data_IF_397566661858
#
_entry.id   IF_397566661858
#
_cell.length_a   1.000
_cell.length_b   1.000
_cell.length_c   1.000
_cell.angle_alpha   90.00
_cell.angle_beta   90.00
_cell.angle_gamma   90.00
#
_symmetry.space_group_name_H-M   'P 1'
#
loop_
_entity.id
_entity.type
_entity.pdbx_description
1 polymer ?
#
# COMPACT_ATOMS: atom_id res chain seq x y z
N UNK A 1 -23.94 -8.27 -66.83
CA UNK A 1 -23.42 -7.84 -65.31
C UNK A 1 -24.71 -8.18 -64.63
N UNK A 2 -24.16 -8.35 -63.20
CA UNK A 2 -24.99 -8.56 -61.96
C UNK A 2 -26.30 -9.41 -62.09
N UNK A 3 -25.59 -10.44 -61.23
CA UNK A 3 -26.74 -11.33 -59.83
C UNK A 3 -27.49 -12.70 -60.53
N UNK A 4 -26.42 -13.47 -60.32
CA UNK A 4 -26.97 -14.65 -59.69
C UNK A 4 -26.58 -15.34 -58.48
N UNK A 5 -27.70 -15.52 -57.77
CA UNK A 5 -28.48 -16.24 -56.57
C UNK A 5 -27.83 -16.59 -56.07
N UNK A 6 -27.83 -16.52 -54.48
CA UNK A 6 -27.48 -17.55 -53.87
C UNK A 6 -28.58 -17.69 -52.11
N UNK A 7 -29.49 -18.28 -52.10
CA UNK A 7 -30.51 -18.06 -51.13
C UNK A 7 -31.09 -19.34 -51.03
N UNK A 8 -29.82 -20.12 -50.93
CA UNK A 8 -30.14 -21.75 -50.12
C UNK A 8 -29.20 -22.11 -49.76
N UNK A 9 -28.00 -21.61 -49.03
CA UNK A 9 -27.56 -22.08 -48.24
C UNK A 9 -27.11 -22.09 -46.67
N UNK A 10 -28.36 -21.62 -46.32
CA UNK A 10 -29.09 -21.42 -44.66
C UNK A 10 -29.47 -22.44 -43.80
N UNK A 11 -29.13 -24.10 -44.61
CA UNK A 11 -29.74 -25.24 -43.83
C UNK A 11 -28.66 -26.45 -43.98
N UNK A 12 -27.38 -26.59 -44.43
CA UNK A 12 -26.58 -27.91 -44.55
C UNK A 12 -24.88 -27.48 -43.69
N UNK A 13 -24.78 -26.56 -43.13
CA UNK A 13 -23.62 -26.32 -41.80
C UNK A 13 -24.03 -26.80 -40.33
N UNK A 14 -24.97 -27.72 -40.38
CA UNK A 14 -25.45 -28.39 -38.82
C UNK A 14 -24.80 -29.80 -38.90
N UNK A 15 -23.64 -30.70 -39.13
CA UNK A 15 -22.85 -31.53 -39.31
C UNK A 15 -21.79 -31.40 -38.90
N UNK A 16 -21.48 -31.94 -37.51
CA UNK A 16 -20.28 -31.90 -37.02
C UNK A 16 -19.24 -32.45 -37.49
N UNK A 17 -18.29 -31.06 -37.22
CA UNK A 17 -16.21 -31.41 -36.83
C UNK A 17 -16.47 -31.42 -35.00
N UNK A 18 -16.57 -32.50 -34.26
CA UNK A 18 -15.98 -32.48 -33.16
C UNK A 18 -14.38 -32.01 -33.50
N UNK A 19 -14.24 -30.25 -33.21
CA UNK A 19 -12.98 -30.12 -32.78
C UNK A 19 -13.08 -29.69 -31.52
N UNK A 20 -12.94 -30.80 -30.36
CA UNK A 20 -11.61 -30.74 -28.97
C UNK A 20 -11.15 -29.08 -28.93
N UNK A 21 -11.04 -28.53 -27.93
CA UNK A 21 -10.63 -27.51 -27.95
C UNK A 21 -8.95 -27.97 -27.84
N UNK A 22 -8.76 -27.31 -29.07
CA UNK A 22 -7.18 -27.44 -29.34
C UNK A 22 -6.29 -26.53 -28.26
N UNK A 23 -5.85 -27.32 -26.94
CA UNK A 23 -5.30 -26.24 -25.75
C UNK A 23 -3.95 -25.96 -27.07
N UNK A 24 -3.69 -25.09 -27.27
CA UNK A 24 -2.57 -24.50 -28.07
C UNK A 24 -1.78 -23.44 -27.52
N UNK A 25 -1.00 -23.76 -26.61
CA UNK A 25 0.07 -22.68 -26.41
C UNK A 25 0.20 -21.28 -25.75
N UNK A 26 -0.77 -21.09 -25.28
CA UNK A 26 -1.02 -19.15 -25.25
C UNK A 26 -0.45 -18.62 -23.43
N UNK A 27 -1.27 -20.06 -22.55
CA UNK A 27 -0.84 -19.58 -21.05
C UNK A 27 0.44 -19.65 -20.97
N UNK A 28 1.19 -20.81 -20.85
CA UNK A 28 2.77 -20.92 -20.37
C UNK A 28 3.47 -19.63 -20.81
N UNK A 29 3.58 -19.14 -21.63
CA UNK A 29 4.23 -17.90 -22.00
C UNK A 29 3.83 -16.79 -21.21
N UNK A 30 2.57 -16.34 -21.03
CA UNK A 30 2.31 -15.24 -20.01
C UNK A 30 2.92 -15.50 -18.61
N UNK A 31 2.13 -16.36 -18.51
CA UNK A 31 2.44 -16.87 -17.27
C UNK A 31 4.13 -17.11 -16.55
N UNK A 32 4.89 -17.96 -17.37
CA UNK A 32 6.47 -17.40 -17.62
C UNK A 32 6.73 -16.07 -17.43
N UNK A 33 5.64 -15.14 -18.05
CA UNK A 33 6.77 -13.91 -18.11
C UNK A 33 6.16 -12.57 -16.95
N UNK A 34 4.85 -13.56 -16.74
CA UNK A 34 4.72 -12.87 -15.43
C UNK A 34 5.93 -12.62 -13.98
N UNK A 35 5.72 -14.44 -13.99
CA UNK A 35 7.22 -15.04 -12.98
C UNK A 35 8.55 -14.41 -13.00
N UNK A 36 9.17 -14.49 -14.26
CA UNK A 36 10.39 -13.54 -14.54
C UNK A 36 10.51 -12.19 -13.91
N UNK A 37 9.40 -11.68 -14.36
CA UNK A 37 8.70 -10.43 -14.03
C UNK A 37 8.98 -9.85 -12.53
N UNK A 38 8.35 -10.91 -12.03
CA UNK A 38 7.90 -10.59 -10.12
C UNK A 38 9.80 -11.25 -9.61
N UNK A 39 10.30 -12.19 -10.29
CA UNK A 39 11.54 -12.83 -9.52
C UNK A 39 12.78 -11.29 -10.15
N UNK A 40 12.86 -10.59 -10.93
CA UNK A 40 13.70 -9.63 -10.93
C UNK A 40 13.20 -8.52 -10.53
N UNK A 41 12.08 -7.97 -10.05
CA UNK A 41 10.83 -7.34 -9.17
C UNK A 41 11.78 -7.48 -7.63
N UNK A 42 11.76 -9.11 -7.10
CA UNK A 42 12.06 -8.96 -6.22
C UNK A 42 13.76 -8.94 -6.13
N UNK A 43 14.23 -9.28 -6.83
CA UNK A 43 15.54 -9.51 -6.87
C UNK A 43 16.51 -7.98 -6.78
N UNK A 44 15.77 -6.75 -7.56
CA UNK A 44 15.97 -5.23 -7.58
C UNK A 44 15.44 -4.75 -6.11
N UNK A 45 14.71 -5.42 -5.48
CA UNK A 45 13.93 -4.99 -4.27
C UNK A 45 14.85 -5.36 -2.72
N UNK A 46 15.26 -6.53 -2.91
CA UNK A 46 16.29 -7.30 -1.54
C UNK A 46 17.43 -7.56 -2.03
N UNK A 47 17.62 -7.50 -3.40
CA UNK A 47 19.36 -7.91 -3.49
C UNK A 47 19.47 -8.85 -3.33
N UNK A 48 18.61 -10.16 -3.69
CA UNK A 48 18.74 -11.63 -3.12
C UNK A 48 18.28 -12.72 -4.52
N UNK A 49 18.93 -13.37 -4.69
CA UNK A 49 18.43 -14.72 -6.01
C UNK A 49 19.70 -15.74 -5.89
N UNK A 50 19.72 -16.62 -7.26
CA UNK A 50 20.19 -17.60 -7.07
C UNK A 50 21.41 -17.47 -7.33
N UNK A 51 21.81 -16.41 -8.50
CA UNK A 51 22.76 -15.87 -9.13
C UNK A 51 23.14 -14.40 -8.42
N UNK A 52 22.72 -14.12 -7.41
CA UNK A 52 23.43 -12.77 -6.42
C UNK A 52 24.47 -13.30 -5.60
N UNK A 53 25.85 -12.39 -5.79
CA UNK A 53 26.26 -12.64 -4.02
C UNK A 53 27.15 -11.61 -4.43
N UNK A 54 27.92 -11.05 -2.90
CA UNK A 54 28.54 -9.78 -2.99
C UNK A 54 30.27 -10.03 -2.75
N UNK A 55 31.04 -9.58 -3.24
CA UNK A 55 32.40 -9.02 -3.19
C UNK A 55 32.78 -8.79 -2.50
N UNK A 56 33.32 -9.22 -1.41
CA UNK A 56 33.65 -8.84 0.48
C UNK A 56 35.34 -7.97 0.06
N UNK A 57 35.48 -8.09 -1.15
CA UNK A 57 37.35 -7.94 -1.37
C UNK A 57 37.05 -6.23 -2.40
N UNK A 58 35.59 -6.17 -2.65
CA UNK A 58 35.29 -5.00 -4.07
C UNK A 58 34.71 -3.95 -3.31
N UNK A 59 35.14 -3.39 -2.18
CA UNK A 59 34.38 -2.17 -1.61
C UNK A 59 35.19 -0.86 -1.98
N UNK A 60 34.16 -0.20 -1.76
CA UNK A 60 33.91 1.34 -1.94
C UNK A 60 33.55 2.42 -0.68
N UNK A 61 33.96 3.39 -0.70
CA UNK A 61 33.08 4.28 0.67
C UNK A 61 32.68 5.52 -0.34
N UNK A 62 31.17 5.59 0.34
CA UNK A 62 30.66 6.56 -0.53
C UNK A 62 30.12 7.61 1.05
N UNK A 63 30.29 9.08 0.83
CA UNK A 63 30.15 9.64 2.02
C UNK A 63 30.20 9.07 3.47
N UNK A 64 31.23 8.26 3.75
CA UNK A 64 31.96 7.73 5.19
C UNK A 64 30.85 6.43 5.43
N UNK A 65 30.05 5.66 4.54
CA UNK A 65 29.27 4.42 4.43
C UNK A 65 30.37 3.86 3.39
N UNK A 66 29.90 2.52 4.00
CA UNK A 66 30.95 1.27 2.60
C UNK A 66 30.07 0.70 2.26
N UNK A 67 29.99 0.32 1.09
CA UNK A 67 29.16 0.07 0.21
C UNK A 67 30.25 -1.48 -0.67
N UNK A 68 29.95 -2.73 -0.67
CA UNK A 68 29.93 -3.94 -1.07
C UNK A 68 29.61 -3.92 -2.84
N UNK A 69 30.64 -4.58 -3.42
CA UNK A 69 30.24 -4.95 -5.19
C UNK A 69 28.97 -6.18 -5.16
N UNK A 70 28.09 -5.81 -5.53
CA UNK A 70 27.42 -7.31 -6.09
C UNK A 70 28.07 -7.73 -7.73
N UNK A 71 27.40 -8.60 -7.17
CA UNK A 71 27.91 -9.69 -8.44
C UNK A 71 26.54 -10.39 -8.80
N UNK A 72 26.57 -11.07 -10.31
CA UNK A 72 25.66 -11.15 -11.11
C UNK A 72 25.01 -10.87 -12.19
N UNK A 73 24.19 -11.91 -12.93
CA UNK A 73 24.27 -11.80 -14.83
C UNK A 73 23.55 -10.36 -14.72
N UNK A 74 22.70 -9.88 -14.27
CA UNK A 74 21.56 -8.18 -14.30
C UNK A 74 22.61 -7.25 -13.55
N UNK A 75 23.57 -7.51 -12.48
CA UNK A 75 24.21 -6.40 -11.85
C UNK A 75 25.65 -6.35 -12.42
N UNK A 76 26.46 -7.11 -12.90
CA UNK A 76 27.84 -7.09 -13.69
C UNK A 76 28.04 -5.60 -14.22
N UNK A 77 27.18 -4.60 -14.46
CA UNK A 77 27.44 -3.29 -15.28
C UNK A 77 26.27 -2.36 -14.64
N UNK A 78 26.31 -1.57 -14.65
CA UNK A 78 25.18 -0.16 -15.05
C UNK A 78 24.32 -0.41 -16.37
N UNK A 79 25.01 -0.96 -17.48
CA UNK A 79 23.98 -1.08 -18.41
C UNK A 79 22.91 -2.23 -18.42
N UNK A 80 23.55 -3.47 -17.68
CA UNK A 80 22.82 -5.11 -17.53
C UNK A 80 22.04 -4.72 -16.25
N UNK A 81 22.04 -3.56 -15.01
CA UNK A 81 21.32 -3.44 -14.01
C UNK A 81 20.51 -2.23 -14.45
N UNK A 82 20.66 -1.52 -15.54
CA UNK A 82 19.11 -0.86 -16.43
C UNK A 82 18.49 -1.47 -17.07
N UNK A 83 18.67 -1.92 -17.96
CA UNK A 83 18.19 -3.40 -18.53
C UNK A 83 17.19 -4.35 -18.33
N UNK A 84 17.85 -4.45 -16.70
CA UNK A 84 16.78 -5.58 -15.70
C UNK A 84 15.76 -4.39 -15.33
N UNK A 85 16.28 -3.05 -14.70
CA UNK A 85 14.90 -2.01 -14.64
C UNK A 85 14.23 -1.68 -15.41
N UNK A 86 14.11 -1.67 -16.55
CA UNK A 86 13.34 -1.33 -17.85
C UNK A 86 12.70 -2.46 -18.66
N UNK A 87 13.23 -3.79 -18.37
CA UNK A 87 12.52 -5.07 -18.52
C UNK A 87 12.10 -5.22 -17.47
N UNK A 88 11.61 -4.86 -16.24
CA UNK A 88 11.13 -5.46 -14.71
C UNK A 88 9.99 -4.25 -14.54
N UNK A 89 10.17 -2.74 -14.80
CA UNK A 89 9.26 -1.87 -14.44
C UNK A 89 8.61 -0.98 -15.66
N UNK A 90 7.10 -0.53 -15.55
CA UNK A 90 6.70 0.84 -16.46
C UNK A 90 7.96 1.63 -16.76
N UNK A 91 8.06 2.15 -17.75
CA UNK A 91 8.40 3.72 -18.20
C UNK A 91 8.63 5.14 -16.99
N UNK A 92 7.60 4.87 -16.31
CA UNK A 92 7.21 5.85 -15.40
C UNK A 92 7.92 5.60 -13.93
N UNK A 93 8.00 4.29 -13.92
CA UNK A 93 8.46 4.00 -12.47
C UNK A 93 9.79 3.69 -12.72
N UNK A 94 10.31 3.21 -13.76
CA UNK A 94 11.48 3.11 -14.29
C UNK A 94 12.27 4.47 -13.87
N UNK A 95 12.11 5.65 -14.80
CA UNK A 95 12.59 6.86 -13.73
C UNK A 95 12.66 7.22 -12.25
N UNK A 96 11.56 6.74 -11.76
CA UNK A 96 11.62 7.25 -10.30
C UNK A 96 12.96 6.11 -9.57
N UNK A 97 12.74 5.08 -10.34
CA UNK A 97 13.54 4.03 -9.55
C UNK A 97 15.26 4.52 -9.97
N UNK A 98 15.31 4.81 -11.50
CA UNK A 98 17.11 5.09 -11.87
C UNK A 98 17.16 6.75 -10.88
N UNK A 99 16.45 7.18 -10.64
CA UNK A 99 16.64 8.70 -9.79
C UNK A 99 17.16 8.43 -8.67
N UNK A 100 16.30 7.64 -8.22
CA UNK A 100 16.50 7.23 -6.35
C UNK A 100 18.03 7.11 -6.79
N UNK A 101 19.38 5.66 -7.37
CA UNK A 101 19.94 5.64 -6.99
C UNK A 101 20.97 6.97 -7.27
N UNK A 102 20.62 8.04 -7.99
CA UNK A 102 21.78 9.45 -8.16
C UNK A 102 21.97 9.69 -6.77
N UNK A 103 20.52 9.66 -5.00
CA UNK A 103 20.77 10.48 -4.49
C UNK A 103 22.10 9.92 -3.65
N UNK A 104 22.56 10.86 -2.52
CA UNK A 104 23.18 11.00 -1.67
C UNK A 104 23.01 9.99 -0.92
N UNK A 105 22.01 9.42 0.00
CA UNK A 105 21.46 8.65 0.71
C UNK A 105 20.96 6.85 0.05
N UNK A 106 21.09 6.69 -1.35
CA UNK A 106 21.14 5.64 -1.95
C UNK A 106 21.53 4.39 -1.17
N UNK A 107 21.11 3.47 -1.03
CA UNK A 107 21.69 1.80 -0.86
C UNK A 107 22.19 1.30 -1.77
N UNK A 108 21.82 2.45 -3.13
CA UNK A 108 23.28 1.31 -4.26
C UNK A 108 23.80 2.57 -4.89
N UNK A 109 25.19 2.15 -5.14
CA UNK A 109 25.77 3.07 -5.90
C UNK A 109 26.52 2.39 -6.78
N UNK A 110 26.72 3.09 -7.70
CA UNK A 110 27.35 2.89 -9.37
C UNK A 110 29.15 3.87 -9.24
N UNK A 111 29.95 2.83 -9.48
CA UNK A 111 31.44 3.33 -9.69
C UNK A 111 32.18 2.67 -10.36
N UNK A 112 33.03 2.71 -11.28
CA UNK A 112 33.63 2.43 -12.50
C UNK A 112 32.86 1.29 -13.10
N UNK A 113 31.61 1.85 -13.54
CA UNK A 113 30.72 0.84 -13.81
C UNK A 113 30.00 -0.45 -13.65
N UNK A 114 30.31 -0.39 -12.06
CA UNK A 114 29.77 -2.01 -11.54
C UNK A 114 29.06 -0.93 -10.45
N UNK A 115 27.78 -2.02 -10.15
CA UNK A 115 27.26 -1.40 -9.08
C UNK A 115 27.59 -2.17 -7.48
N UNK A 116 27.46 -1.58 -6.46
CA UNK A 116 27.53 -1.84 -5.14
C UNK A 116 26.54 -1.37 -4.52
N UNK A 117 26.28 -2.12 -3.31
CA UNK A 117 25.04 -2.37 -2.53
C UNK A 117 25.76 -1.33 -0.63
N UNK A 118 24.82 -1.01 -0.08
CA UNK A 118 25.32 -0.16 1.20
C UNK A 118 25.70 -1.26 1.88
N UNK A 119 26.71 -1.67 3.17
CA UNK A 119 26.93 -2.52 4.35
C UNK A 119 25.99 -2.62 5.10
N UNK A 120 25.03 -1.72 5.28
CA UNK A 120 23.71 -1.31 6.11
C UNK A 120 22.49 -2.22 5.32
N UNK A 121 22.56 -1.48 4.32
CA UNK A 121 21.23 -2.74 3.65
C UNK A 121 21.58 -4.05 3.48
N UNK A 122 22.83 -4.42 2.89
CA UNK A 122 23.51 -5.76 3.00
C UNK A 122 22.89 -6.91 4.31
N UNK A 123 23.47 -5.67 5.57
CA UNK A 123 23.34 -6.82 6.78
C UNK A 123 21.24 -6.87 6.98
N UNK A 124 20.66 -5.65 7.31
CA UNK A 124 19.26 -6.06 6.45
C UNK A 124 18.53 -7.19 5.71
N UNK A 125 19.35 -7.18 4.80
CA UNK A 125 18.62 -8.15 3.48
C UNK A 125 19.03 -9.39 4.40
N UNK A 126 20.66 -9.85 4.70
CA UNK A 126 20.54 -10.88 5.04
C UNK A 126 20.40 -11.62 6.38
N UNK A 127 19.27 -10.38 7.33
CA UNK A 127 18.23 -10.49 8.58
C UNK A 127 17.11 -10.87 8.23
N UNK A 128 16.55 -10.54 7.19
CA UNK A 128 15.09 -10.28 6.64
C UNK A 128 14.80 -11.54 5.50
N UNK A 129 15.89 -11.15 4.30
CA UNK A 129 15.23 -11.79 3.07
C UNK A 129 16.10 -12.72 2.59
N UNK A 130 17.31 -13.06 3.04
CA UNK A 130 17.48 -14.20 2.36
C UNK A 130 17.66 -15.57 2.34
N UNK A 131 16.41 -15.78 2.64
CA UNK A 131 16.08 -17.03 3.43
C UNK A 131 14.45 -17.33 3.09
N UNK A 132 14.08 -16.52 2.26
CA UNK A 132 12.66 -16.51 2.07
C UNK A 132 12.43 -16.61 0.51
N UNK A 133 12.26 -18.17 0.07
CA UNK A 133 11.95 -18.17 -1.42
C UNK A 133 10.50 -17.70 -1.65
N UNK A 134 10.11 -17.35 -3.15
CA UNK A 134 9.15 -17.15 -3.84
C UNK A 134 8.31 -17.89 -3.67
N UNK A 135 7.04 -18.36 -3.53
CA UNK A 135 5.74 -19.37 -4.17
C UNK A 135 5.68 -18.77 -5.78
N UNK A 136 6.43 -19.16 -6.86
CA UNK A 136 5.51 -18.40 -8.10
C UNK A 136 4.36 -19.54 -8.21
N UNK A 137 4.69 -20.53 -7.96
CA UNK A 137 3.67 -21.75 -8.72
C UNK A 137 2.25 -21.60 -8.20
N UNK A 138 1.82 -20.84 -6.67
CA UNK A 138 0.77 -20.35 -6.15
C UNK A 138 0.32 -18.80 -7.00
N UNK A 139 0.73 -18.69 -7.97
CA UNK A 139 0.11 -17.20 -7.88
C UNK A 139 -1.32 -16.75 -8.47
N UNK A 140 -1.82 -15.74 -7.60
CA UNK A 140 -3.33 -14.92 -7.28
C UNK A 140 -3.56 -14.22 -8.31
N UNK A 141 -4.23 -14.78 -9.46
CA UNK A 141 -5.07 -13.23 -10.53
C UNK A 141 -5.99 -12.90 -9.80
N UNK A 142 -5.86 -11.61 -8.84
CA UNK A 142 -6.26 -10.59 -7.82
C UNK A 142 -7.71 -10.12 -8.85
N UNK A 143 -7.29 -9.13 -9.97
CA UNK A 143 -7.97 -8.67 -11.31
C UNK A 143 -7.30 -8.55 -12.21
N UNK A 144 -8.00 -8.74 -13.42
CA UNK A 144 -7.66 -8.50 -14.64
C UNK A 144 -8.58 -7.55 -15.57
N UNK A 145 -8.33 -6.69 -16.20
CA UNK A 145 -8.99 -6.15 -17.42
C UNK A 145 -7.87 -5.13 -18.41
N UNK A 146 -8.69 -4.70 -19.61
CA UNK A 146 -7.73 -3.82 -19.85
C UNK A 146 -6.34 -4.36 -20.46
N UNK A 147 -5.39 -3.52 -20.01
CA UNK A 147 -4.02 -3.14 -19.82
C UNK A 147 -3.30 -3.67 -18.04
N UNK A 148 -4.67 -3.64 -17.07
CA UNK A 148 -4.14 -4.37 -15.74
C UNK A 148 -3.98 -5.37 -15.56
N UNK A 149 -3.30 -5.81 -14.83
CA UNK A 149 -3.44 -7.56 -14.35
C UNK A 149 -2.78 -7.01 -13.08
N UNK A 150 -3.42 -7.60 -12.19
CA UNK A 150 -3.10 -7.49 -10.66
C UNK A 150 -3.18 -9.21 -9.73
N UNK A 151 -1.54 -9.02 -9.71
CA UNK A 151 -1.30 -10.87 -9.03
C UNK A 151 -1.08 -10.86 -7.84
N UNK A 152 -1.25 -11.39 -6.39
CA UNK A 152 -1.08 -12.13 -5.14
C UNK A 152 0.14 -12.93 -5.52
N UNK A 153 1.26 -13.21 -4.29
CA UNK A 153 1.96 -13.86 -4.57
C UNK A 153 2.83 -13.67 -2.81
N UNK A 154 3.35 -15.30 -2.38
CA UNK A 154 3.67 -15.32 -1.38
C UNK A 154 5.02 -15.40 -1.19
N UNK A 155 5.72 -15.93 0.16
CA UNK A 155 7.46 -15.91 0.60
C UNK A 155 6.93 -17.25 1.05
N UNK A 156 6.94 -18.80 0.35
CA UNK A 156 7.08 -19.51 1.07
C UNK A 156 7.95 -19.57 2.60
N UNK A 157 7.04 -20.20 3.34
CA UNK A 157 7.90 -20.39 4.89
C UNK A 157 8.11 -21.13 5.40
N UNK A 158 9.51 -21.69 5.66
CA UNK A 158 9.56 -22.93 6.39
C UNK A 158 8.46 -23.20 7.53
N UNK A 159 8.80 -22.14 8.27
CA UNK A 159 7.66 -22.27 9.53
C UNK A 159 6.04 -22.42 8.59
N UNK A 160 5.02 -23.59 9.41
CA UNK A 160 3.83 -23.78 8.90
C UNK A 160 2.85 -22.75 9.31
N UNK A 161 3.26 -21.48 9.43
CA UNK A 161 2.10 -19.87 9.43
C UNK A 161 1.17 -19.77 8.06
N UNK A 162 0.15 -20.30 8.34
CA UNK A 162 -0.87 -20.20 7.01
C UNK A 162 -1.28 -19.15 6.87
N UNK A 163 -1.15 -17.90 7.50
CA UNK A 163 -1.53 -16.71 7.28
C UNK A 163 -0.02 -15.96 7.39
N UNK A 164 0.11 -15.72 5.95
CA UNK A 164 1.28 -14.73 5.49
C UNK A 164 0.52 -13.97 4.68
N UNK A 165 0.92 -12.03 5.08
CA UNK A 165 -0.09 -11.60 4.11
C UNK A 165 0.44 -11.83 2.60
N UNK A 166 -0.71 -11.87 1.27
CA UNK A 166 -0.05 -11.82 0.31
C UNK A 166 0.24 -10.53 -0.12
N UNK A 167 1.55 -10.38 -0.43
CA UNK A 167 1.93 -9.49 -1.59
C UNK A 167 1.05 -9.59 -3.11
N UNK A 168 1.05 -8.05 -3.35
CA UNK A 168 0.17 -7.98 -4.63
C UNK A 168 1.29 -7.14 -5.19
N UNK A 169 1.74 -7.22 -6.57
CA UNK A 169 2.00 -6.70 -7.90
C UNK A 169 0.77 -6.38 -8.62
N UNK A 170 1.30 -4.93 -9.36
CA UNK A 170 0.47 -4.01 -10.33
C UNK A 170 0.51 -4.30 -11.44
N UNK A 171 0.85 -5.13 -12.85
CA UNK A 171 1.07 -5.18 -14.07
C UNK A 171 0.27 -4.21 -15.00
N UNK A 172 1.11 -3.72 -15.70
CA UNK A 172 0.49 -2.53 -16.56
C UNK A 172 1.16 -3.54 -17.66
N UNK A 173 0.50 -3.56 -19.07
CA UNK A 173 0.71 -3.84 -20.49
C UNK A 173 1.02 -2.88 -21.39
N UNK A 174 2.62 -3.15 -21.97
CA UNK A 174 3.27 -1.93 -22.35
C UNK A 174 3.96 -2.79 -23.82
N UNK A 175 3.75 -2.13 -24.80
CA UNK A 175 4.08 -3.05 -26.05
C UNK A 175 4.12 -4.63 -25.88
N UNK A 176 2.91 -5.07 -25.82
CA UNK A 176 2.88 -6.73 -25.05
C UNK A 176 3.59 -7.63 -24.09
N UNK A 177 4.45 -6.52 -23.42
CA UNK A 177 4.99 -7.12 -21.48
C UNK A 177 4.48 -6.51 -20.99
N UNK A 178 3.67 -7.72 -19.80
CA UNK A 178 3.22 -7.05 -18.27
C UNK A 178 4.75 -7.18 -17.27
N UNK A 179 4.84 -5.16 -17.43
CA UNK A 179 5.61 -4.52 -16.34
C UNK A 179 4.96 -3.80 -14.83
N UNK A 180 5.99 -3.81 -13.87
CA UNK A 180 5.25 -3.54 -12.71
C UNK A 180 5.13 -2.08 -12.57
N UNK A 181 4.21 -1.71 -12.21
CA UNK A 181 3.73 -0.30 -11.84
C UNK A 181 3.23 -0.24 -10.58
N UNK A 182 5.18 0.40 -9.42
CA UNK A 182 5.38 0.84 -8.59
C UNK A 182 4.78 1.78 -8.18
N UNK A 183 3.69 2.38 -8.30
CA UNK A 183 2.95 3.68 -7.34
C UNK A 183 2.48 3.00 -6.20
N UNK A 184 3.44 2.85 -5.04
CA UNK A 184 3.26 2.89 -3.66
C UNK A 184 1.65 3.06 -3.28
N UNK A 185 1.01 4.31 -3.44
CA UNK A 185 0.25 5.18 -3.08
C UNK A 185 -0.75 3.82 -3.11
N UNK A 186 -1.07 3.40 -4.07
CA UNK A 186 -2.03 2.05 -4.55
C UNK A 186 -1.83 0.96 -4.42
N UNK A 187 -0.53 0.76 -3.88
CA UNK A 187 -0.42 -0.69 -3.37
C UNK A 187 0.07 -0.56 -1.77
N UNK A 188 -0.50 0.39 -1.05
CA UNK A 188 -1.01 0.19 0.37
C UNK A 188 -1.41 -0.59 0.70
N UNK A 189 -2.88 -1.14 -0.02
CA UNK A 189 -4.04 -1.85 0.14
C UNK A 189 -3.82 -3.74 0.23
N UNK A 190 -3.75 -3.84 1.10
CA UNK A 190 -3.96 -5.60 1.72
C UNK A 190 -4.51 -6.21 0.77
N UNK A 191 -4.49 -7.63 0.23
CA UNK A 191 -5.30 -8.65 -0.04
C UNK A 191 -6.71 -8.61 0.71
N UNK A 192 -8.00 -8.81 -0.12
CA UNK A 192 -8.76 -8.98 0.81
C UNK A 192 -9.40 -10.23 1.11
N UNK A 193 -10.12 -10.63 2.00
CA UNK A 193 -10.64 -12.38 2.52
C UNK A 193 -11.69 -12.30 1.13
N UNK A 194 -11.45 -13.76 1.01
CA UNK A 194 -12.65 -14.00 0.09
C UNK A 194 -14.24 -13.83 0.74
N UNK A 195 -14.36 -14.12 1.51
CA UNK A 195 -15.62 -13.97 2.62
C UNK A 195 -16.00 -12.03 2.91
N UNK A 196 -14.99 -11.32 3.04
CA UNK A 196 -15.18 -9.99 2.27
C UNK A 196 -15.26 -9.90 1.47
N UNK A 197 -14.46 -10.30 0.39
CA UNK A 197 -14.85 -9.69 -1.25
C UNK A 197 -16.08 -9.77 -1.56
N UNK A 198 -16.62 -11.18 -1.02
CA UNK A 198 -18.04 -11.60 -1.51
C UNK A 198 -19.26 -10.15 -0.78
N UNK A 199 -19.24 -10.08 0.61
CA UNK A 199 -19.74 -9.22 0.82
C UNK A 199 -19.81 -7.69 0.30
N UNK A 200 -18.86 -7.15 -0.23
CA UNK A 200 -18.40 -5.93 -0.77
C UNK A 200 -19.44 -6.04 -2.19
N UNK A 201 -18.46 -7.04 -3.12
CA UNK A 201 -19.28 -7.40 -4.58
C UNK A 201 -20.47 -7.31 -4.34
N UNK A 202 -21.50 -7.89 -3.48
CA UNK A 202 -22.92 -8.26 -3.22
C UNK A 202 -23.56 -6.57 -2.75
N UNK A 203 -23.08 -5.73 -1.81
CA UNK A 203 -23.13 -4.44 -1.72
C UNK A 203 -23.52 -3.75 -2.86
N UNK A 204 -21.99 -3.24 -3.82
CA UNK A 204 -22.20 -2.80 -4.64
C UNK A 204 -22.69 -3.27 -6.00
N UNK A 205 -23.41 -4.36 -5.74
CA UNK A 205 -23.32 -5.52 -7.30
C UNK A 205 -22.72 -5.02 -8.12
N UNK A 206 -21.05 -5.77 -7.77
CA UNK A 206 -19.94 -5.93 -8.50
C UNK A 206 -20.13 -7.18 -9.26
N UNK A 207 -19.91 -7.44 -10.62
CA UNK A 207 -19.91 -8.78 -11.18
C UNK A 207 -18.36 -9.76 -10.89
N UNK A 208 -18.88 -10.91 -11.01
CA UNK A 208 -17.30 -11.86 -10.64
C UNK A 208 -16.83 -12.34 -11.88
N UNK A 209 -15.94 -11.00 -12.46
CA UNK A 209 -15.41 -11.43 -13.62
C UNK A 209 -14.12 -11.21 -13.57
N UNK A 210 -13.61 -10.31 -12.41
CA UNK A 210 -12.22 -9.97 -11.93
C UNK A 210 -11.55 -8.84 -12.54
N UNK A 211 -12.77 -8.06 -13.28
CA UNK A 211 -12.77 -6.75 -13.78
C UNK A 211 -12.11 -5.39 -12.86
N UNK A 212 -12.74 -5.63 -11.70
CA UNK A 212 -12.96 -4.88 -10.74
C UNK A 212 -11.53 -5.37 -9.21
N UNK A 213 -11.24 -4.52 -8.90
CA UNK A 213 -9.89 -4.46 -8.36
C UNK A 213 -10.30 -3.58 -6.77
N UNK A 214 -10.58 -4.81 -5.44
CA UNK A 214 -11.23 -4.53 -4.21
C UNK A 214 -9.71 -4.31 -2.97
N UNK A 215 -9.71 -3.62 -2.78
CA UNK A 215 -8.20 -3.39 -1.72
C UNK A 215 -8.74 -3.02 -0.50
N UNK A 216 -8.07 -3.49 0.44
CA UNK A 216 -7.84 -3.33 1.91
C UNK A 216 -7.49 -1.85 2.41
N UNK A 217 -7.53 -1.10 2.81
CA UNK A 217 -6.27 -0.43 4.13
C UNK A 217 -6.02 -0.97 5.14
N UNK A 218 -4.99 -1.47 5.15
CA UNK A 218 -3.71 -1.67 6.13
C UNK A 218 -4.34 -0.86 7.37
N UNK A 219 -5.12 -1.17 8.45
CA UNK A 219 -5.34 -0.67 9.21
C UNK A 219 -4.41 -1.89 10.79
N UNK A 220 -3.14 -1.54 10.54
CA UNK A 220 -2.15 -2.54 11.16
C UNK A 220 -1.78 -2.58 12.79
N UNK A 221 -2.87 -1.77 12.98
CA UNK A 221 -3.02 -1.39 14.64
C UNK A 221 -4.22 -2.09 15.12
N UNK A 222 -4.45 -3.33 15.74
CA UNK A 222 -5.69 -3.97 16.18
C UNK A 222 -6.04 -2.68 17.53
N UNK A 223 -6.97 -2.08 17.51
CA UNK A 223 -7.89 -1.53 18.04
C UNK A 223 -8.44 -2.14 18.92
N UNK A 224 -8.35 -2.73 20.31
CA UNK A 224 -9.02 -4.07 20.85
C UNK A 224 -10.18 -4.24 20.58
N UNK A 225 -11.08 -3.25 20.40
CA UNK A 225 -12.62 -2.89 20.17
C UNK A 225 -12.61 -2.43 18.83
N UNK A 226 -12.35 -1.60 18.56
CA UNK A 226 -12.85 -1.29 17.22
C UNK A 226 -12.17 -2.13 16.01
N UNK A 227 -13.34 -3.21 15.77
CA UNK A 227 -12.98 -4.85 14.52
C UNK A 227 -13.13 -3.97 13.28
N UNK A 228 -12.82 -2.98 12.65
CA UNK A 228 -13.89 -2.46 11.42
C UNK A 228 -12.40 -2.38 10.55
N UNK A 229 -12.49 -2.61 8.99
CA UNK A 229 -11.95 -2.49 8.01
C UNK A 229 -12.65 -1.44 6.95
N UNK A 230 -11.90 -0.42 6.32
CA UNK A 230 -11.49 0.28 5.41
C UNK A 230 -11.58 -0.25 3.70
N UNK A 231 -12.47 -0.19 3.29
CA UNK A 231 -11.95 -0.61 1.60
C UNK A 231 -12.00 -0.05 0.78
N UNK A 232 -11.25 0.03 -0.71
CA UNK A 232 -11.10 1.07 -1.74
C UNK A 232 -11.84 -0.23 -2.74
N UNK A 233 -12.66 0.24 -4.07
CA UNK A 233 -12.96 -0.60 -4.94
C UNK A 233 -12.58 0.40 -5.97
N UNK A 234 -12.02 -0.58 -6.56
CA UNK A 234 -10.98 0.91 -7.88
C UNK A 234 -11.86 0.07 -9.71
N UNK A 235 -12.19 0.85 -10.21
CA UNK A 235 -12.37 0.22 -11.55
C UNK A 235 -11.17 0.67 -12.42
N UNK A 236 -10.64 -0.86 -13.17
CA UNK A 236 -10.12 -0.25 -14.13
C UNK A 236 -10.52 0.07 -15.59
N UNK A 237 -9.70 1.01 -16.04
CA UNK A 237 -9.75 1.95 -17.12
C UNK A 237 -8.12 1.91 -18.01
N UNK A 238 -8.07 1.31 -18.89
CA UNK A 238 -6.90 1.52 -19.90
C UNK A 238 -5.84 0.76 -18.52
N UNK A 239 -5.26 1.76 -18.68
CA UNK A 239 -4.03 1.85 -17.76
C UNK A 239 -3.88 2.05 -16.47
N UNK A 240 -5.13 2.83 -15.78
CA UNK A 240 -5.11 3.04 -14.48
C UNK A 240 -6.54 2.89 -13.57
N UNK A 241 -6.22 2.48 -12.18
CA UNK A 241 -7.02 2.21 -10.99
C UNK A 241 -7.70 3.66 -11.00
N UNK A 242 -8.88 3.89 -10.64
CA UNK A 242 -9.82 4.80 -10.36
C UNK A 242 -10.50 4.25 -9.15
N UNK A 243 -10.23 4.77 -8.39
CA UNK A 243 -11.08 4.44 -6.99
C UNK A 243 -12.54 5.33 -7.38
N UNK A 244 -13.84 4.38 -7.07
CA UNK A 244 -14.99 4.77 -7.36
C UNK A 244 -15.80 4.65 -6.19
N UNK A 245 -15.71 3.30 -5.48
CA UNK A 245 -16.51 3.09 -4.45
C UNK A 245 -15.58 3.26 -2.62
N UNK A 246 -16.30 3.21 -1.84
CA UNK A 246 -15.26 2.61 -0.55
C UNK A 246 -16.73 2.20 0.20
N UNK A 247 -16.14 1.97 1.24
CA UNK A 247 -16.84 0.97 2.32
C UNK A 247 -16.32 1.11 3.62
N UNK A 248 -16.95 0.63 4.28
CA UNK A 248 -16.05 -0.02 5.71
C UNK A 248 -17.25 -0.93 5.98
N UNK A 249 -16.54 -1.74 6.70
CA UNK A 249 -17.17 -3.47 7.43
C UNK A 249 -16.41 -3.36 8.69
N UNK A 250 -17.76 -3.65 9.69
CA UNK A 250 -17.33 -3.73 11.19
C UNK A 250 -17.81 -5.12 10.81
N UNK A 251 -16.55 -5.94 11.21
CA UNK A 251 -15.98 -7.15 11.26
C UNK A 251 -16.70 -8.47 12.29
N UNK A 252 -17.28 -7.98 13.31
CA UNK A 252 -17.93 -8.77 14.31
C UNK A 252 -19.32 -8.93 13.23
N UNK A 253 -20.51 -7.97 12.75
CA UNK A 253 -21.45 -7.92 12.56
C UNK A 253 -21.74 -8.53 11.20
N UNK A 254 -20.51 -8.37 10.27
CA UNK A 254 -19.85 -8.21 8.54
C UNK A 254 -21.78 -7.14 8.09
N UNK A 255 -21.95 -6.39 8.64
CA UNK A 255 -23.01 -4.97 7.87
C UNK A 255 -21.51 -4.08 7.56
N UNK A 256 -21.81 -4.03 5.94
CA UNK A 256 -21.42 -2.68 5.28
C UNK A 256 -21.73 -2.16 5.05
N UNK A 257 -20.92 -0.78 5.39
CA UNK A 257 -21.27 0.59 5.63
C UNK A 257 -20.85 1.42 4.76
N UNK A 258 -21.40 2.01 3.38
CA UNK A 258 -21.10 2.91 2.37
C UNK A 258 -20.14 3.72 3.03
N UNK A 259 -18.91 4.58 2.25
CA UNK A 259 -18.19 5.81 2.77
C UNK A 259 -17.94 6.75 1.07
N UNK A 260 -18.01 7.89 1.88
CA UNK A 260 -18.12 9.40 0.58
C UNK A 260 -16.71 8.97 -0.04
N UNK A 261 -16.32 8.87 -1.31
CA UNK A 261 -15.55 8.81 -2.29
C UNK A 261 -15.15 10.81 -2.44
N UNK A 262 -14.15 11.02 -2.36
CA UNK A 262 -13.84 12.90 -2.66
C UNK A 262 -12.80 12.64 -3.73
N UNK A 263 -12.78 12.47 -4.77
CA UNK A 263 -11.44 12.47 -6.64
C UNK A 263 -11.34 11.13 -5.83
N UNK A 264 -9.93 10.93 -5.63
CA UNK A 264 -9.11 9.65 -5.36
C UNK A 264 -8.81 9.30 -3.58
N UNK A 265 -9.59 10.16 -2.43
CA UNK A 265 -9.82 10.01 -1.88
C UNK A 265 -11.08 9.24 -0.93
N UNK A 266 -11.24 8.92 -0.27
CA UNK A 266 -12.00 8.10 1.11
C UNK A 266 -12.14 8.77 2.00
N UNK A 267 -13.47 9.92 2.68
CA UNK A 267 -13.85 10.73 3.81
C UNK A 267 -14.04 9.60 4.47
N UNK A 268 -13.61 9.94 5.79
CA UNK A 268 -13.24 9.11 7.65
C UNK A 268 -15.22 9.67 7.68
N UNK A 269 -15.59 8.32 8.10
CA UNK A 269 -16.82 8.38 8.62
C UNK A 269 -17.24 9.54 9.54
N UNK A 270 -16.56 9.59 10.50
CA UNK A 270 -16.65 10.34 11.97
C UNK A 270 -16.55 12.13 11.55
N UNK A 271 -16.13 12.59 9.91
CA UNK A 271 -16.55 13.76 9.77
C UNK A 271 -17.91 13.92 9.50
N UNK A 272 -19.14 13.18 9.03
CA UNK A 272 -20.18 13.01 8.32
C UNK A 272 -21.11 12.59 9.71
N UNK A 273 -20.31 12.81 10.78
CA UNK A 273 -20.91 11.99 12.17
C UNK A 273 -20.63 13.34 13.36
N UNK A 274 -19.47 14.14 13.11
CA UNK A 274 -19.47 15.11 14.06
C UNK A 274 -19.36 16.32 13.16
N UNK A 275 -20.25 17.25 14.09
CA UNK A 275 -19.92 19.13 13.87
C UNK A 275 -18.65 19.43 13.83
N UNK A 276 -18.72 20.27 12.73
CA UNK A 276 -17.68 20.86 12.70
C UNK A 276 -17.99 22.18 11.41
N UNK A 277 -17.09 23.17 11.78
CA UNK A 277 -17.32 24.53 11.40
C UNK A 277 -17.83 24.81 9.71
N UNK A 278 -16.77 23.98 8.77
CA UNK A 278 -16.55 24.63 7.69
C UNK A 278 -16.41 23.40 6.61
N UNK A 279 -16.76 23.19 5.00
CA UNK A 279 -16.64 22.31 4.45
C UNK A 279 -14.96 21.96 4.21
N UNK A 280 -13.87 22.95 4.42
CA UNK A 280 -12.52 23.20 4.40
C UNK A 280 -12.06 22.41 5.40
N UNK A 281 -12.56 21.98 6.34
CA UNK A 281 -12.30 20.92 7.67
C UNK A 281 -11.31 20.12 7.42
N UNK A 282 -10.20 19.73 7.23
CA UNK A 282 -8.92 18.74 6.75
C UNK A 282 -8.97 17.63 8.15
N UNK A 283 -9.07 18.27 9.13
CA UNK A 283 -8.40 17.23 10.31
C UNK A 283 -9.63 17.50 11.90
N UNK A 284 -10.11 16.59 12.09
CA UNK A 284 -10.81 16.36 13.89
C UNK A 284 -9.16 16.13 14.61
N UNK A 285 -9.48 17.31 15.97
CA UNK A 285 -8.75 17.46 17.12
C UNK A 285 -9.42 16.81 18.22
N UNK A 286 -9.44 16.04 19.09
CA UNK A 286 -9.96 16.28 20.25
C UNK A 286 -8.82 15.49 21.38
N UNK A 287 -8.74 16.85 22.10
CA UNK A 287 -7.67 16.77 23.69
C UNK A 287 -8.30 15.67 24.83
N UNK A 288 -7.69 15.14 25.27
CA UNK A 288 -8.32 13.59 25.73
C UNK A 288 -8.21 14.01 27.47
N UNK A 289 -9.09 14.51 28.68
CA UNK A 289 -9.02 14.83 29.99
C UNK A 289 -8.39 13.71 30.40
N UNK A 290 -7.24 14.16 31.44
CA UNK A 290 -7.15 12.96 32.47
C UNK A 290 -7.47 12.54 33.01
N UNK A 291 -8.74 12.75 33.34
CA UNK A 291 -10.07 12.12 34.45
C UNK A 291 -10.83 11.64 33.97
N UNK A 292 -10.67 11.53 32.38
CA UNK A 292 -11.19 10.74 31.45
C UNK A 292 -10.64 9.68 30.48
N UNK A 293 -9.73 10.12 30.58
CA UNK A 293 -8.81 9.00 29.50
C UNK A 293 -8.91 7.55 29.61
N UNK A 294 -9.52 6.85 30.67
CA UNK A 294 -9.69 5.25 30.73
C UNK A 294 -10.35 4.61 29.98
N UNK A 295 -11.56 6.06 29.24
CA UNK A 295 -12.96 5.52 28.23
C UNK A 295 -12.25 5.01 27.12
N UNK A 296 -11.51 6.14 26.40
CA UNK A 296 -11.24 5.87 25.42
C UNK A 296 -9.80 4.81 25.34
N UNK A 297 -9.35 4.53 25.95
CA UNK A 297 -7.91 3.41 25.83
C UNK A 297 -8.44 2.63 25.89
N UNK A 298 -9.68 2.17 25.79
CA UNK A 298 -10.37 0.78 25.50
C UNK A 298 -10.42 0.76 23.99
N UNK A 299 -10.65 1.87 23.53
CA UNK A 299 -10.88 1.96 21.72
C UNK A 299 -10.02 3.08 21.04
N UNK A 300 -9.04 3.13 21.50
CA UNK A 300 -7.53 3.77 21.11
C UNK A 300 -6.42 3.31 21.35
N UNK A 301 -5.63 2.92 20.77
CA UNK A 301 -4.30 2.39 21.51
C UNK A 301 -3.63 4.00 21.03
N UNK A 302 -3.06 4.72 22.14
CA UNK A 302 -2.36 5.54 22.47
C UNK A 302 -0.89 5.51 22.24
N UNK A 303 -0.57 5.23 20.58
CA UNK A 303 1.06 5.40 20.62
C UNK A 303 2.17 6.47 21.45
N UNK A 304 2.56 5.95 22.40
CA UNK A 304 3.77 6.61 23.03
C UNK A 304 5.30 6.39 21.78
N UNK A 305 5.22 7.18 20.74
CA UNK A 305 6.18 7.22 20.34
C UNK A 305 7.24 7.86 21.05
N UNK A 306 8.53 6.83 22.00
CA UNK A 306 8.92 7.04 22.70
C UNK A 306 10.49 7.69 22.65
N UNK A 307 10.85 8.61 23.11
CA UNK A 307 12.36 8.97 22.40
C UNK A 307 13.17 7.55 22.50
N UNK A 308 14.35 7.36 21.80
CA UNK A 308 15.04 6.05 21.83
C UNK A 308 15.74 6.26 23.17
N UNK A 309 15.54 7.21 23.95
CA UNK A 309 16.87 6.94 25.21
C UNK A 309 16.36 6.28 26.24
N UNK A 310 17.61 5.74 26.54
CA UNK A 310 17.25 4.38 27.73
C UNK A 310 16.58 4.38 28.84
N UNK A 311 16.19 5.87 29.35
CA UNK A 311 15.88 6.27 30.68
C UNK A 311 14.54 6.77 30.43
N UNK A 312 13.45 5.66 30.88
CA UNK A 312 12.51 5.47 31.08
C UNK A 312 12.15 6.63 32.16
N UNK A 313 12.33 7.67 32.72
CA UNK A 313 12.06 8.17 34.34
C UNK A 313 12.02 9.61 33.78
N UNK A 314 11.09 9.99 32.59
CA UNK A 314 10.08 11.19 33.00
C UNK A 314 8.74 11.37 33.47
N UNK A 315 8.74 11.79 34.42
CA UNK A 315 7.41 12.26 35.47
C UNK A 315 6.26 12.80 34.91
N UNK A 316 4.99 11.86 34.39
CA UNK A 316 3.97 12.04 34.91
C UNK A 316 3.16 12.87 33.72
N UNK A 317 2.17 12.84 33.04
CA UNK A 317 1.11 12.90 32.12
C UNK A 317 1.47 13.80 31.03
N UNK A 318 1.57 13.26 30.14
CA UNK A 318 1.89 13.43 29.10
C UNK A 318 0.59 14.21 28.58
N UNK A 319 0.29 15.03 27.28
CA UNK A 319 -1.36 15.73 27.22
C UNK A 319 -1.43 14.37 25.74
N UNK A 320 -2.70 14.15 26.05
CA UNK A 320 -3.44 13.12 25.43
C UNK A 320 -4.44 13.73 24.28
N UNK A 321 -4.14 13.40 22.89
CA UNK A 321 -4.51 13.82 21.81
C UNK A 321 -5.23 12.23 20.55
N UNK A 322 -6.96 12.77 20.22
CA UNK A 322 -7.35 11.56 19.41
C UNK A 322 -7.42 12.37 18.14
N UNK A 323 -6.56 12.16 16.49
CA UNK A 323 -6.68 13.12 15.36
C UNK A 323 -6.98 12.08 15.13
N UNK A 324 -8.02 12.76 13.90
CA UNK A 324 -8.93 11.91 13.05
C UNK A 324 -8.81 12.61 11.67
N UNK A 325 -8.35 12.58 10.40
CA UNK A 325 -7.62 12.83 9.28
C UNK A 325 -9.61 12.96 8.53
N UNK A 326 -9.36 14.01 7.24
CA UNK A 326 -10.65 14.25 6.74
C UNK A 326 -10.71 12.45 5.60
N UNK A 327 -9.14 12.65 5.31
CA UNK A 327 -9.08 11.70 4.23
C UNK A 327 -8.13 10.39 4.64
N UNK A 328 -8.93 9.39 4.75
CA UNK A 328 -8.25 7.93 5.43
C UNK A 328 -6.82 7.23 4.25
N UNK A 329 -6.93 7.65 3.30
CA UNK A 329 -5.72 7.44 2.36
C UNK A 329 -4.88 8.57 2.03
N UNK A 330 -4.91 9.44 2.40
CA UNK A 330 -4.03 11.12 2.20
C UNK A 330 -2.86 10.76 2.95
N UNK A 331 -1.27 10.81 2.34
CA UNK A 331 -0.38 10.24 2.72
C UNK A 331 0.53 11.43 3.38
N UNK A 332 -0.41 12.61 3.36
CA UNK A 332 0.46 14.05 3.19
C UNK A 332 1.18 14.88 4.58
N UNK A 333 0.52 13.99 5.87
CA UNK A 333 0.90 14.51 7.10
C UNK A 333 1.87 13.95 8.00
N UNK A 334 3.01 15.12 8.24
CA UNK A 334 4.14 14.76 9.14
C UNK A 334 3.51 15.09 10.39
N UNK A 335 4.70 14.35 11.41
CA UNK A 335 4.45 14.63 13.00
C UNK A 335 5.23 15.23 13.70
N UNK A 336 5.81 15.76 14.45
CA UNK A 336 6.64 16.33 14.92
C UNK A 336 5.88 15.99 16.92
N UNK A 337 6.89 14.94 17.95
CA UNK A 337 6.14 14.91 19.12
C UNK A 337 7.33 15.13 20.13
N UNK A 338 7.27 15.86 20.77
CA UNK A 338 7.80 16.10 21.75
C UNK A 338 9.46 16.66 21.23
N UNK A 339 9.40 17.42 20.09
CA UNK A 339 10.40 17.76 19.40
C UNK A 339 11.34 16.57 18.54
N UNK A 340 11.04 15.40 18.31
CA UNK A 340 11.39 14.48 17.45
C UNK A 340 10.17 14.38 15.61
N UNK A 341 11.01 14.55 14.97
CA UNK A 341 10.00 14.30 13.53
C UNK A 341 9.77 12.65 13.74
N UNK A 342 8.64 12.50 13.27
CA UNK A 342 8.03 11.30 12.65
C UNK A 342 7.86 10.91 11.44
N UNK A 343 8.50 10.13 10.50
CA UNK A 343 8.88 9.85 9.11
C UNK A 343 7.60 8.40 8.50
N UNK A 344 6.91 7.89 10.16
CA UNK A 344 6.18 6.64 9.28
C UNK A 344 5.06 7.30 8.45
N UNK A 345 4.36 6.88 7.68
CA UNK A 345 3.36 7.39 7.16
C UNK A 345 2.17 7.86 7.57
N UNK A 346 1.72 8.90 8.43
CA UNK A 346 0.60 9.88 7.64
C UNK A 346 -0.42 8.86 7.59
N UNK A 347 -0.99 9.55 9.02
CA UNK A 347 -2.52 9.02 9.34
C UNK A 347 -3.37 8.01 8.29
N UNK A 348 -3.10 6.64 7.85
CA UNK A 348 -3.58 5.80 7.43
C UNK A 348 -4.67 5.03 8.17
N UNK A 349 -4.54 5.43 9.31
CA UNK A 349 -5.91 4.89 10.64
C UNK A 349 -6.79 6.45 10.26
N UNK A 350 -8.17 5.58 10.76
CA UNK A 350 -9.47 6.47 10.64
C UNK A 350 -9.07 7.17 12.14
N UNK A 351 -8.60 6.86 13.11
CA UNK A 351 -8.58 7.32 14.50
C UNK A 351 -6.73 7.19 14.88
N UNK A 352 -6.39 8.54 15.75
CA UNK A 352 -5.19 8.11 16.01
C UNK A 352 -4.97 8.72 17.15
N UNK A 353 -4.32 7.62 18.63
CA UNK A 353 -4.40 8.16 19.38
C UNK A 353 -2.58 8.60 19.93
N UNK A 354 -2.36 10.03 20.46
CA UNK A 354 -1.08 10.61 20.73
C UNK A 354 -1.05 11.15 21.88
N UNK A 355 0.42 10.68 22.52
CA UNK A 355 0.54 11.26 23.84
C UNK A 355 2.09 12.46 23.63
N UNK A 356 1.96 13.37 24.17
CA UNK A 356 2.72 14.33 23.85
C UNK A 356 2.69 15.67 23.75
N UNK A 357 3.43 16.87 23.62
CA UNK A 357 3.45 17.96 22.81
C UNK A 357 3.56 17.45 21.35
N UNK A 358 2.39 18.02 20.67
CA UNK A 358 1.88 17.35 19.49
C UNK A 358 2.34 18.72 18.29
N UNK A 359 3.51 18.60 16.95
CA UNK A 359 3.00 19.51 16.13
C UNK A 359 2.92 18.37 14.84
N UNK A 360 1.88 19.49 13.95
CA UNK A 360 1.60 18.74 12.59
C UNK A 360 1.91 19.34 11.89
N UNK A 361 2.38 18.76 10.46
CA UNK A 361 3.14 19.36 9.32
C UNK A 361 2.03 19.09 8.56
N UNK A 362 1.25 19.61 7.46
CA UNK A 362 0.56 19.17 6.43
C UNK A 362 0.89 20.37 4.93
N UNK A 363 1.11 19.88 3.87
CA UNK A 363 0.72 20.67 2.41
C UNK A 363 1.71 22.07 2.86
N UNK A 364 2.46 22.21 3.26
CA UNK A 364 3.81 23.61 3.78
C UNK A 364 2.80 24.34 4.72
N UNK A 365 2.32 23.74 5.51
CA UNK A 365 1.43 24.44 6.70
C UNK A 365 1.69 23.67 8.37
N UNK A 366 1.96 24.45 9.28
CA UNK A 366 2.87 24.17 10.69
C UNK A 366 1.62 24.42 11.48
N UNK A 367 0.92 23.29 12.40
CA UNK A 367 0.34 23.32 13.50
C UNK A 367 1.06 22.73 14.93
N UNK A 368 0.63 23.90 16.20
CA UNK A 368 1.18 23.30 17.53
C UNK A 368 0.20 23.18 18.11
N UNK A 369 0.14 22.25 18.64
CA UNK A 369 -1.31 21.78 19.64
C UNK A 369 -1.67 22.02 20.98
N UNK A 370 -0.38 22.46 21.74
CA UNK A 370 -0.37 22.80 22.97
C UNK A 370 -1.25 23.85 23.18
N UNK A 371 -1.74 24.52 22.07
CA UNK A 371 -3.24 25.45 22.34
C UNK A 371 -4.34 25.15 22.49
N UNK A 372 -4.68 23.76 21.94
CA UNK A 372 -5.92 23.37 22.06
C UNK A 372 -6.59 23.08 22.95
N UNK A 373 -5.84 22.86 23.83
CA UNK A 373 -6.72 23.43 25.42
C UNK A 373 -7.59 23.97 26.07
N UNK A 374 -6.66 25.42 25.10
CA UNK A 374 -7.29 26.71 25.76
C UNK A 374 -8.19 27.09 25.07
N UNK A 375 -8.44 26.93 23.09
CA UNK A 375 -8.54 27.53 22.05
C UNK A 375 -9.26 27.01 21.08
N UNK A 376 -10.76 27.42 20.88
CA UNK A 376 -11.69 26.40 20.04
C UNK A 376 -11.00 27.17 18.40
N UNK A 377 -10.26 27.92 18.53
CA UNK A 377 -9.81 28.51 17.04
C UNK A 377 -8.55 27.84 17.17
N UNK A 378 -8.30 26.56 16.71
CA UNK A 378 -7.56 25.75 15.91
C UNK A 378 -8.18 26.33 14.43
N UNK A 379 -6.81 27.16 13.53
CA UNK A 379 -6.68 27.68 12.36
C UNK A 379 -8.29 26.78 11.44
N UNK A 380 -7.54 27.66 10.07
CA UNK A 380 -9.09 27.77 9.44
C UNK A 380 -9.44 26.29 8.58
N UNK A 381 -8.70 25.17 8.29
CA UNK A 381 -8.79 24.19 7.78
C UNK A 381 -8.61 22.87 9.51
N UNK A 382 -9.11 23.27 10.69
CA UNK A 382 -8.69 22.00 11.77
C UNK A 382 -9.84 22.46 12.44
N UNK A 383 -10.04 21.20 13.32
CA UNK A 383 -11.18 21.44 14.45
C UNK A 383 -11.57 20.55 15.51
N UNK A 384 -11.12 21.76 16.93
CA UNK A 384 -11.36 20.94 18.00
C UNK A 384 -13.11 20.41 18.40
N UNK A 385 -13.05 19.29 18.32
CA UNK A 385 -13.97 18.26 18.89
C UNK A 385 -13.93 18.13 20.34
N UNK A 386 -15.32 17.88 20.87
CA UNK A 386 -15.76 17.24 22.48
C UNK A 386 -15.17 16.03 22.37
N UNK A 387 -14.46 15.86 23.46
CA UNK A 387 -14.56 14.24 24.02
C UNK A 387 -15.51 13.42 23.99
N UNK A 388 -16.43 14.15 24.59
CA UNK A 388 -17.98 13.24 24.62
C UNK A 388 -18.57 13.16 23.05
N UNK A 389 -18.20 13.61 21.95
CA UNK A 389 -18.66 12.97 21.06
C UNK A 389 -18.02 11.91 20.56
N UNK A 390 -16.51 12.29 20.61
CA UNK A 390 -15.77 11.05 20.06
C UNK A 390 -15.94 9.77 21.14
N UNK A 391 -16.51 9.41 21.91
CA UNK A 391 -16.61 8.65 22.52
C UNK A 391 -17.96 8.08 22.78
N UNK A 392 -18.75 8.82 22.25
CA UNK A 392 -20.18 8.33 21.88
C UNK A 392 -19.99 7.78 20.43
N UNK A 393 -19.50 8.47 19.35
CA UNK A 393 -18.99 7.29 18.12
C UNK A 393 -18.57 6.49 18.33
N UNK A 394 -17.26 5.93 19.42
CA UNK A 394 -16.57 4.96 19.92
C UNK A 394 -17.46 3.94 20.08
N UNK A 395 -18.37 4.25 21.04
CA UNK A 395 -19.20 3.32 21.67
C UNK A 395 -20.69 2.82 21.24
N UNK A 396 -21.33 3.65 20.11
CA UNK A 396 -22.67 3.45 19.36
C UNK A 396 -22.11 2.53 18.06
N UNK A 397 -21.00 2.98 17.42
CA UNK A 397 -20.54 2.24 15.92
C UNK A 397 -19.79 1.01 16.49
#
# INVERSE_FOLDING_TARGET
MKKIIILALSLLLLTGCTNKPTSSGSSNNVDNEIKNTITKYIEIKTYTGEDITFDENDTKTFNGETYTRILGEDFNSVEDYNKMINSTFTKETVKYNLLKDSNSFSAIKSDDGKIYISNQTLEHINQYYKDRPLDLDNLKVISKKDDILIVGFTFISETNIEDRPISKLVFIKENDKYLIHDDISKLSYNAVSEDEENLIRKHFNIPDDKSTFIGNFNNSFPNKKYNHSTYGVFEINGKTLTLKEACDINKDTNKVKTLKVDGENIVNNIFEDIPHESDDVELLICYVPEDKANLTDDYIEYSFMGTFDENPKSTKVNNKYIIIPKYINDPGHKFEIDGVYHSSPTFSLPIYGVEGDIKIEFASKEYNLEGAKNDVKLLENANVVNYDHIVKYLTEN
#
